data_IF_829297054972
#
_entry.id   IF_829297054972
#
_cell.length_a   1.000
_cell.length_b   1.000
_cell.length_c   1.000
_cell.angle_alpha   90.00
_cell.angle_beta   90.00
_cell.angle_gamma   90.00
#
_symmetry.space_group_name_H-M   'P 1'
#
loop_
_entity.id
_entity.type
_entity.pdbx_description
1 polymer ?
#
# COMPACT_ATOMS: atom_id res chain seq x y z
N UNK A 1 8.75 -3.85 17.59
CA UNK A 1 8.56 -3.27 15.74
C UNK A 1 6.99 -2.17 15.89
N UNK A 2 6.60 -1.26 15.40
CA UNK A 2 5.39 -0.45 15.32
C UNK A 2 4.98 -0.28 13.94
N UNK A 3 3.99 -0.64 14.12
CA UNK A 3 3.14 -0.36 12.16
C UNK A 3 2.86 0.94 12.44
N UNK A 4 2.51 1.70 11.11
CA UNK A 4 1.64 2.48 10.49
C UNK A 4 0.70 1.87 9.72
N UNK A 5 -0.36 1.86 9.96
CA UNK A 5 -1.60 1.33 8.79
C UNK A 5 -2.34 2.66 8.29
N UNK A 6 -2.28 1.83 6.75
CA UNK A 6 -2.66 2.90 5.82
C UNK A 6 -3.95 2.12 5.09
N UNK A 7 -5.11 2.68 5.28
CA UNK A 7 -6.13 1.95 4.81
C UNK A 7 -6.23 2.05 3.32
N UNK A 8 -7.38 1.36 2.57
CA UNK A 8 -7.49 1.12 1.21
C UNK A 8 -7.77 2.43 0.72
N UNK A 9 -9.07 2.98 -0.53
CA UNK A 9 -9.65 3.75 -0.98
C UNK A 9 -10.59 3.88 -0.47
N UNK A 10 -11.30 5.16 0.05
CA UNK A 10 -12.89 5.20 0.79
C UNK A 10 -12.52 4.56 2.28
N UNK A 11 -11.68 4.75 3.01
CA UNK A 11 -11.26 4.15 4.54
C UNK A 11 -11.31 5.10 5.67
N UNK A 12 -10.98 4.05 6.87
CA UNK A 12 -10.69 5.33 7.73
C UNK A 12 -9.86 4.38 9.08
N UNK A 13 -9.47 5.53 9.54
CA UNK A 13 -8.17 4.31 10.85
C UNK A 13 -9.42 3.71 11.41
N UNK A 14 -10.73 4.16 11.87
CA UNK A 14 -11.87 3.19 12.52
C UNK A 14 -12.03 2.06 11.34
N UNK A 15 -12.32 1.98 10.24
CA UNK A 15 -12.51 0.80 9.51
C UNK A 15 -11.42 -0.18 9.43
N UNK A 16 -10.36 0.43 8.79
CA UNK A 16 -9.42 -0.67 8.91
C UNK A 16 -8.58 -1.09 10.55
N UNK A 17 -8.76 0.11 11.32
CA UNK A 17 -8.65 -1.08 12.79
C UNK A 17 -10.23 -2.41 12.74
N UNK A 18 -10.98 -2.57 11.88
CA UNK A 18 -11.83 -3.10 12.31
C UNK A 18 -11.27 -4.33 11.46
N UNK A 19 -11.22 -4.28 10.22
CA UNK A 19 -10.55 -4.79 8.65
C UNK A 19 -9.44 -5.89 9.48
N UNK A 20 -8.49 -4.81 9.90
CA UNK A 20 -7.03 -5.54 10.73
C UNK A 20 -6.92 -6.70 11.34
N UNK A 21 -7.91 -5.98 12.51
CA UNK A 21 -8.10 -6.21 13.83
C UNK A 21 -7.83 -7.96 14.64
N UNK A 22 -8.14 -9.15 13.44
CA UNK A 22 -8.29 -10.00 13.95
C UNK A 22 -6.76 -10.49 13.68
N UNK A 23 -5.57 -10.10 12.81
CA UNK A 23 -4.24 -10.18 12.42
C UNK A 23 -3.58 -9.09 13.42
N UNK A 24 -4.02 -7.74 13.58
CA UNK A 24 -3.17 -7.24 14.79
C UNK A 24 -3.53 -7.48 16.03
N UNK A 25 -4.28 -8.05 16.49
CA UNK A 25 -4.77 -8.45 17.57
C UNK A 25 -3.67 -9.70 18.01
N UNK A 26 -3.38 -10.51 17.21
CA UNK A 26 -3.32 -11.95 17.29
C UNK A 26 -1.57 -11.49 17.40
N UNK A 27 -0.82 -10.87 16.58
CA UNK A 27 0.15 -9.96 16.41
C UNK A 27 1.16 -9.52 17.48
N UNK A 28 0.01 -8.71 18.43
CA UNK A 28 0.19 -8.13 19.07
C UNK A 28 0.23 -9.59 20.46
N UNK A 29 -0.61 -10.32 20.59
CA UNK A 29 -0.79 -11.08 21.68
C UNK A 29 0.58 -12.04 21.39
N UNK A 30 1.21 -12.21 20.80
CA UNK A 30 2.33 -13.05 20.28
C UNK A 30 3.43 -11.68 20.65
N UNK A 31 3.46 -10.50 21.08
CA UNK A 31 4.43 -9.26 21.56
C UNK A 31 4.61 -9.52 19.96
N UNK A 32 4.87 -9.56 18.99
CA UNK A 32 5.52 -9.60 17.92
C UNK A 32 5.75 -7.85 17.40
N UNK A 33 4.47 -7.44 17.61
CA UNK A 33 4.55 -5.73 16.86
C UNK A 33 2.96 -5.01 17.42
N UNK A 34 3.43 -3.84 17.17
CA UNK A 34 2.20 -2.95 17.89
C UNK A 34 1.63 -1.83 16.25
N UNK A 35 0.37 -1.29 16.61
CA UNK A 35 -0.38 -0.69 15.52
C UNK A 35 -0.85 0.58 16.06
N UNK A 36 0.17 1.57 14.86
CA UNK A 36 -0.95 2.54 14.75
C UNK A 36 -1.82 2.74 13.67
N UNK A 37 -2.95 3.53 13.92
CA UNK A 37 -3.98 3.53 12.69
C UNK A 37 -3.89 5.11 12.15
N UNK A 38 -4.19 5.38 10.66
CA UNK A 38 -3.93 6.48 10.22
C UNK A 38 -4.87 6.32 8.94
N UNK A 39 -5.35 7.55 8.04
CA UNK A 39 -6.54 7.92 7.06
C UNK A 39 -5.68 9.05 6.56
N UNK A 40 -6.70 9.03 4.63
CA UNK A 40 -6.23 10.31 3.83
C UNK A 40 -6.85 11.17 4.72
N UNK A 41 -6.68 12.80 4.18
CA UNK A 41 -7.07 13.71 4.70
C UNK A 41 -8.01 14.19 3.86
N UNK A 42 -8.58 13.53 3.16
CA UNK A 42 -9.89 14.31 2.40
C UNK A 42 -10.79 13.09 2.31
N UNK A 43 -12.28 13.35 3.13
CA UNK A 43 -13.45 13.08 3.40
C UNK A 43 -14.22 12.76 1.85
N UNK A 44 -14.28 11.65 1.78
CA UNK A 44 -15.13 11.23 0.81
C UNK A 44 -16.63 10.49 0.96
N UNK A 45 -17.63 10.83 0.08
CA UNK A 45 -18.91 9.82 -0.46
C UNK A 45 -18.31 8.77 -0.67
N UNK A 46 -18.90 7.11 -0.48
CA UNK A 46 -18.96 6.11 -0.87
C UNK A 46 -19.66 6.15 -2.64
N UNK A 47 -19.18 5.68 -3.53
CA UNK A 47 -19.39 5.79 -4.70
C UNK A 47 -21.08 4.92 -4.45
N UNK A 48 -21.64 5.67 -5.62
CA UNK A 48 -23.42 5.08 -5.59
C UNK A 48 -23.22 3.33 -5.54
N UNK A 49 -24.38 2.70 -5.32
CA UNK A 49 -24.28 1.74 -5.02
C UNK A 49 -23.05 0.42 -4.23
N UNK A 50 -22.35 1.36 -3.56
CA UNK A 50 -21.40 1.06 -2.46
C UNK A 50 -21.29 1.36 -1.50
N UNK A 51 -22.37 1.84 -0.84
CA UNK A 51 -22.34 2.42 0.67
C UNK A 51 -22.13 1.46 1.82
N UNK A 52 -22.36 0.50 1.45
CA UNK A 52 -22.04 -0.96 2.52
C UNK A 52 -21.15 -1.16 2.22
N UNK A 53 -20.01 -1.45 1.62
CA UNK A 53 -18.84 -1.88 1.05
C UNK A 53 -17.78 -1.66 2.06
N UNK A 54 -17.48 -0.76 1.87
CA UNK A 54 -16.44 0.79 2.30
C UNK A 54 -16.60 0.67 4.20
N UNK A 55 -17.41 0.37 4.85
CA UNK A 55 -18.04 0.44 6.24
C UNK A 55 -18.36 1.66 6.21
N UNK A 56 -18.59 1.75 7.58
CA UNK A 56 -18.72 3.30 8.41
C UNK A 56 -18.67 4.62 8.20
N UNK A 57 -19.00 5.69 7.96
CA UNK A 57 -18.54 7.01 7.88
C UNK A 57 -17.95 7.48 8.84
N UNK A 58 -16.93 8.80 9.06
CA UNK A 58 -16.65 9.20 7.55
C UNK A 58 -15.98 8.03 6.98
N UNK A 59 -15.58 8.38 5.56
CA UNK A 59 -15.08 7.80 4.85
C UNK A 59 -13.52 8.56 4.39
N UNK A 60 -12.62 8.84 3.63
CA UNK A 60 -10.89 9.30 3.26
C UNK A 60 -10.23 8.58 2.64
N UNK A 61 -9.96 9.13 1.42
CA UNK A 61 -8.97 8.64 0.25
C UNK A 61 -7.56 9.65 0.81
N UNK A 62 -6.14 8.70 0.39
CA UNK A 62 -4.94 9.41 0.09
C UNK A 62 -4.74 10.57 -0.80
N UNK A 63 -5.21 10.13 -1.37
CA UNK A 63 -5.26 11.18 -3.01
C UNK A 63 -6.93 11.81 -3.12
N UNK A 64 -6.44 13.15 -2.91
CA UNK A 64 -7.83 13.92 -3.31
C UNK A 64 -8.44 13.31 -4.96
N UNK A 65 -9.51 13.69 -4.77
CA UNK A 65 -10.33 13.36 -5.95
C UNK A 65 -11.30 14.42 -6.56
N UNK A 66 -10.52 15.68 -6.05
CA UNK A 66 -11.39 17.25 -6.25
C UNK A 66 -11.61 17.40 -8.06
N UNK A 67 -10.37 16.29 -8.70
CA UNK A 67 -10.40 16.97 -10.39
C UNK A 67 -11.22 15.25 -11.05
N UNK A 68 -12.14 14.56 -10.04
CA UNK A 68 -12.58 13.25 -10.68
C UNK A 68 -11.81 11.96 -9.82
N UNK A 69 -12.99 10.96 -9.19
CA UNK A 69 -12.32 10.05 -9.10
C UNK A 69 -12.47 8.81 -10.04
N UNK A 70 -11.70 8.01 -9.91
CA UNK A 70 -11.41 6.66 -10.59
C UNK A 70 -11.94 5.85 -10.47
N UNK A 71 -13.11 5.79 -9.42
CA UNK A 71 -13.33 4.49 -9.35
C UNK A 71 -13.95 3.75 -10.15
N UNK A 72 -15.27 4.04 -11.03
CA UNK A 72 -15.47 3.67 -12.64
C UNK A 72 -15.30 2.86 -12.88
N UNK A 73 -13.85 3.45 -12.96
CA UNK A 73 -12.41 3.20 -14.47
C UNK A 73 -12.17 1.87 -13.77
N UNK A 74 -11.56 1.75 -12.46
CA UNK A 74 -11.24 0.83 -11.44
C UNK A 74 -12.16 -0.80 -11.79
N UNK A 75 -13.48 -0.07 -11.91
CA UNK A 75 -14.78 -1.22 -12.13
C UNK A 75 -14.67 -1.71 -13.01
N UNK A 76 -14.34 -1.10 -14.54
CA UNK A 76 -14.54 -1.82 -15.39
C UNK A 76 -13.09 -2.88 -15.92
N UNK A 77 -12.25 -2.52 -14.90
CA UNK A 77 -11.28 -4.02 -14.97
C UNK A 77 -11.27 -4.69 -14.47
N UNK A 78 -12.20 -5.28 -13.99
CA UNK A 78 -12.90 -6.86 -13.30
C UNK A 78 -12.86 -7.41 -14.83
N UNK A 79 -12.95 -6.70 -16.24
CA UNK A 79 -13.35 -7.97 -17.35
C UNK A 79 -12.07 -7.54 -18.11
N UNK A 80 -10.84 -7.27 -17.59
CA UNK A 80 -9.48 -7.44 -18.68
C UNK A 80 -9.11 -8.77 -18.83
N UNK A 81 -8.72 -8.73 -19.99
CA UNK A 81 -7.76 -10.31 -20.03
C UNK A 81 -6.83 -10.42 -19.56
N UNK A 82 -6.82 -11.95 -19.21
CA UNK A 82 -6.46 -12.16 -18.08
C UNK A 82 -4.53 -12.54 -18.75
N UNK A 83 -4.18 -12.34 -19.73
CA UNK A 83 -3.08 -12.79 -20.58
C UNK A 83 -1.93 -11.93 -20.53
N UNK A 84 -2.08 -10.70 -20.11
CA UNK A 84 -1.35 -10.07 -19.62
C UNK A 84 0.10 -10.19 -18.39
N UNK A 85 1.12 -9.28 -18.58
CA UNK A 85 1.67 -9.39 -17.73
C UNK A 85 1.32 -8.25 -16.55
N UNK A 86 2.21 -8.49 -15.29
CA UNK A 86 1.58 -7.49 -14.31
C UNK A 86 2.02 -5.94 -14.51
N UNK A 87 3.03 -5.55 -15.40
CA UNK A 87 3.69 -4.57 -15.66
C UNK A 87 2.67 -3.89 -16.92
N UNK A 88 2.22 -4.35 -17.81
CA UNK A 88 1.47 -4.05 -19.05
C UNK A 88 0.35 -3.61 -17.79
N UNK A 89 -0.57 -4.96 -16.97
CA UNK A 89 -1.66 -4.70 -16.46
C UNK A 89 -1.69 -3.14 -15.91
N UNK A 90 -0.33 -2.45 -15.25
CA UNK A 90 -0.45 -1.31 -14.54
C UNK A 90 -0.36 -0.42 -15.57
N UNK A 91 0.53 -0.32 -16.95
CA UNK A 91 0.29 0.53 -17.72
C UNK A 91 -1.13 0.89 -18.72
N UNK A 92 -1.49 0.02 -18.41
CA UNK A 92 -3.43 -0.14 -19.18
C UNK A 92 -4.45 0.81 -18.00
N UNK A 93 -3.72 0.23 -16.58
CA UNK A 93 -4.67 1.37 -15.77
C UNK A 93 -3.79 2.91 -15.75
N UNK A 94 -2.96 3.24 -15.84
CA UNK A 94 -2.26 4.36 -16.14
C UNK A 94 -3.19 4.75 -16.84
N UNK A 95 -3.36 4.34 -18.59
CA UNK A 95 -3.53 4.90 -19.68
C UNK A 95 -5.39 5.54 -19.76
N UNK A 96 -5.99 4.29 -19.17
CA UNK A 96 -7.57 4.52 -18.58
C UNK A 96 -7.70 5.92 -17.66
N UNK A 97 -6.74 6.26 -16.59
CA UNK A 97 -6.49 7.49 -15.49
C UNK A 97 -6.05 8.75 -16.79
N UNK A 98 -5.62 8.47 -17.84
CA UNK A 98 -5.58 10.03 -18.67
C UNK A 98 -6.74 10.74 -18.81
N UNK A 99 -7.25 11.63 -17.74
CA UNK A 99 -7.93 12.51 -18.34
C UNK A 99 -7.14 13.76 -19.26
N UNK A 100 -7.26 14.11 -20.64
CA UNK A 100 -7.24 15.17 -20.97
C UNK A 100 -5.99 16.39 -20.93
N UNK A 101 -4.54 15.57 -20.41
CA UNK A 101 -3.70 16.43 -20.38
C UNK A 101 -3.43 17.44 -19.09
N UNK A 102 -4.53 16.75 -18.23
CA UNK A 102 -4.49 18.02 -17.08
C UNK A 102 -3.60 17.62 -15.89
N UNK A 103 -2.43 18.69 -15.44
CA UNK A 103 -1.55 18.43 -14.84
C UNK A 103 -1.29 18.41 -12.94
N UNK A 104 -2.84 18.46 -12.41
CA UNK A 104 -2.87 18.48 -11.24
C UNK A 104 -2.89 17.48 -10.45
N UNK A 105 -2.35 16.06 -11.00
CA UNK A 105 -2.16 14.55 -10.48
C UNK A 105 -0.95 14.87 -9.87
N UNK A 106 0.07 15.61 -10.51
CA UNK A 106 0.90 15.67 -9.24
C UNK A 106 1.20 16.23 -8.15
N UNK A 107 -0.11 17.51 -7.87
CA UNK A 107 0.00 17.96 -6.99
C UNK A 107 -0.68 17.39 -5.68
N UNK A 108 -1.67 16.65 -6.18
CA UNK A 108 -2.37 15.73 -5.32
C UNK A 108 -1.66 14.42 -5.17
N UNK A 109 -0.72 14.00 -5.61
CA UNK A 109 0.38 13.10 -5.49
C UNK A 109 1.03 13.68 -4.47
N UNK A 110 1.50 15.07 -4.09
CA UNK A 110 2.73 15.69 -3.62
C UNK A 110 1.93 15.76 -2.00
N UNK A 111 0.78 16.39 -2.25
CA UNK A 111 -0.26 17.03 -1.00
C UNK A 111 0.02 15.40 -0.33
N UNK A 112 -0.70 14.47 -0.48
CA UNK A 112 -0.82 13.07 -0.04
C UNK A 112 0.50 12.48 0.40
N UNK A 113 2.06 12.53 -0.10
CA UNK A 113 2.68 12.14 0.24
C UNK A 113 3.44 13.17 1.53
N UNK A 114 3.39 14.24 1.10
CA UNK A 114 3.34 15.43 2.47
C UNK A 114 3.12 14.74 3.74
N UNK A 115 1.55 14.76 3.58
CA UNK A 115 0.31 14.50 4.55
C UNK A 115 0.88 12.85 5.51
N UNK A 116 1.35 12.10 4.94
CA UNK A 116 1.86 10.27 4.89
C UNK A 116 2.88 10.72 5.60
N UNK A 117 4.08 11.28 5.13
CA UNK A 117 4.72 11.57 6.08
C UNK A 117 5.23 12.72 7.30
N UNK A 118 4.25 13.57 7.15
CA UNK A 118 4.00 14.08 8.61
C UNK A 118 3.60 13.19 9.44
N UNK A 119 2.56 12.12 9.05
CA UNK A 119 1.99 11.09 10.36
C UNK A 119 3.01 10.27 10.50
N UNK A 120 4.17 10.03 9.35
CA UNK A 120 5.12 9.18 10.19
C UNK A 120 6.07 9.99 11.00
N UNK A 121 6.10 11.39 10.83
CA UNK A 121 7.36 11.96 11.35
C UNK A 121 5.78 12.33 13.14
N UNK A 122 4.85 12.43 13.48
CA UNK A 122 4.08 12.25 14.56
C UNK A 122 4.79 11.52 15.46
N UNK A 123 4.94 10.37 14.83
CA UNK A 123 5.04 9.24 15.70
C UNK A 123 6.28 8.67 15.30
N UNK A 124 7.68 9.11 15.94
CA UNK A 124 8.74 8.55 15.92
C UNK A 124 8.97 6.97 16.16
N UNK A 125 8.70 6.40 16.93
CA UNK A 125 8.75 4.70 17.19
C UNK A 125 7.86 4.23 16.33
N UNK A 126 7.20 4.54 15.12
CA UNK A 126 7.21 4.20 13.45
C UNK A 126 8.40 3.22 13.10
N UNK A 127 8.57 2.82 12.76
CA UNK A 127 9.34 1.72 11.74
C UNK A 127 9.21 0.53 10.78
N UNK A 128 8.14 0.86 11.01
CA UNK A 128 7.23 0.09 9.85
C UNK A 128 5.85 0.45 9.39
N UNK A 129 5.61 -0.37 7.99
CA UNK A 129 4.53 0.41 7.40
C UNK A 129 3.60 -0.96 7.02
N UNK A 130 2.23 -1.14 6.79
CA UNK A 130 1.45 -1.80 7.00
C UNK A 130 0.14 -1.16 5.99
N UNK A 131 0.06 -1.53 4.76
CA UNK A 131 -1.03 -0.67 3.83
C UNK A 131 -1.71 -2.01 2.84
N UNK A 132 -3.20 -1.18 2.88
CA UNK A 132 -4.47 -1.92 2.23
C UNK A 132 -4.28 -1.43 1.08
N UNK A 133 -4.49 -1.55 -0.24
CA UNK A 133 -5.19 -0.99 -1.27
C UNK A 133 -4.19 0.69 -1.74
N UNK A 134 -4.99 1.70 -1.98
CA UNK A 134 -4.30 2.81 -2.22
C UNK A 134 -3.46 3.11 -0.45
N UNK A 135 -4.17 2.54 -0.07
CA UNK A 135 -2.68 2.89 1.34
C UNK A 135 -1.22 1.85 0.92
N UNK A 136 -1.44 0.65 0.64
CA UNK A 136 -0.19 0.00 -0.06
C UNK A 136 0.31 0.65 -1.03
N UNK A 137 -0.22 1.64 -2.11
CA UNK A 137 0.68 2.23 -2.74
C UNK A 137 1.26 3.43 -2.37
N UNK A 138 0.35 4.29 -1.46
CA UNK A 138 0.64 5.37 -0.78
C UNK A 138 2.28 4.75 -0.02
N UNK A 139 2.26 3.70 1.04
CA UNK A 139 2.79 3.40 1.60
C UNK A 139 4.40 2.79 1.28
N UNK A 140 3.53 1.57 -0.14
CA UNK A 140 5.42 2.05 -1.07
C UNK A 140 6.01 2.72 -1.55
N UNK A 141 5.59 3.77 -1.99
CA UNK A 141 5.76 5.25 -2.38
C UNK A 141 6.63 5.93 -1.11
N UNK A 142 6.37 5.65 -0.20
CA UNK A 142 6.55 6.38 1.09
C UNK A 142 8.13 5.97 1.35
N UNK A 143 8.27 4.54 1.73
CA UNK A 143 9.54 4.16 1.28
C UNK A 143 10.63 4.08 0.60
N UNK A 144 9.85 4.36 -0.97
CA UNK A 144 11.20 5.00 -1.96
C UNK A 144 11.15 6.31 -1.54
N UNK A 145 10.68 7.30 -1.15
CA UNK A 145 10.83 8.55 -0.86
C UNK A 145 11.67 8.33 0.41
N UNK A 146 11.91 7.93 1.20
CA UNK A 146 12.57 8.18 2.20
C UNK A 146 13.68 7.26 1.82
N UNK A 147 14.43 6.63 1.04
CA UNK A 147 15.19 5.60 0.55
C UNK A 147 15.98 6.71 -0.12
N UNK A 148 15.32 7.74 -1.25
CA UNK A 148 15.57 9.15 -1.67
C UNK A 148 16.34 9.76 -0.79
N UNK A 149 15.85 10.26 0.32
CA UNK A 149 15.78 11.48 0.90
C UNK A 149 17.22 10.95 2.00
N UNK A 150 17.30 10.11 2.55
CA UNK A 150 18.42 9.35 2.78
C UNK A 150 19.84 9.31 1.78
N UNK A 151 19.87 8.80 0.61
CA UNK A 151 20.39 9.12 -0.36
C UNK A 151 21.12 10.47 -0.81
N UNK A 152 20.06 11.48 -0.83
CA UNK A 152 20.43 12.86 -0.40
C UNK A 152 21.23 13.40 0.74
N UNK A 153 21.08 12.61 1.92
CA UNK A 153 21.70 13.16 3.31
C UNK A 153 20.82 14.11 4.00
N UNK A 154 19.48 13.90 3.63
CA UNK A 154 18.61 14.71 4.18
C UNK A 154 18.13 14.29 5.52
N UNK A 155 17.65 13.13 5.26
CA UNK A 155 17.20 12.25 6.46
C UNK A 155 17.43 10.62 6.76
N UNK A 156 17.74 9.93 7.69
CA UNK A 156 17.86 8.47 7.88
C UNK A 156 16.63 7.84 7.68
N UNK A 157 16.26 6.83 6.93
CA UNK A 157 14.94 6.44 6.41
C UNK A 157 14.48 5.74 7.96
N UNK A 158 13.62 5.63 7.80
CA UNK A 158 13.02 5.15 9.65
C UNK A 158 12.12 4.02 9.39
N UNK A 159 11.39 3.79 8.00
CA UNK A 159 10.38 2.15 7.83
C UNK A 159 12.13 0.97 7.46
N UNK A 160 11.47 0.20 8.10
CA UNK A 160 12.58 -1.40 8.17
C UNK A 160 12.11 -2.25 7.81
N UNK A 161 10.52 -2.07 7.72
CA UNK A 161 9.78 -3.40 7.01
C UNK A 161 8.36 -2.63 6.73
N UNK A 162 7.78 -3.13 5.89
CA UNK A 162 6.37 -3.00 5.06
C UNK A 162 5.83 -4.52 4.74
N UNK A 163 4.16 -3.97 4.85
CA UNK A 163 3.18 -5.00 4.54
C UNK A 163 2.49 -4.48 3.25
N UNK A 164 2.25 -5.36 2.36
CA UNK A 164 1.33 -4.58 1.84
C UNK A 164 0.47 -5.47 1.11
N UNK A 165 -1.40 -4.96 1.53
CA UNK A 165 -2.30 -6.14 0.98
C UNK A 165 -2.77 -5.25 -0.01
N UNK A 166 -3.08 -6.70 -1.17
CA UNK A 166 -3.75 -6.11 -2.86
C UNK A 166 -2.83 -4.55 -2.88
N UNK A 167 -1.97 -4.20 -2.70
CA UNK A 167 -1.70 -2.91 -3.02
C UNK A 167 -0.84 -3.10 -4.56
N UNK A 168 -0.22 -1.45 -5.40
CA UNK A 168 -0.12 -1.24 -6.44
C UNK A 168 1.22 -0.38 -6.51
N UNK A 169 2.20 -0.74 -7.56
CA UNK A 169 3.62 0.01 -7.38
C UNK A 169 3.69 1.55 -7.09
N UNK A 170 4.86 1.60 -6.75
CA UNK A 170 5.05 2.93 -5.90
C UNK A 170 5.09 4.25 -6.96
N UNK A 171 4.23 4.65 -7.16
CA UNK A 171 4.95 6.47 -8.21
C UNK A 171 5.76 6.89 -7.90
N UNK A 172 6.03 7.44 -9.11
CA UNK A 172 6.97 9.01 -9.09
C UNK A 172 6.40 10.11 -10.11
N UNK A 173 6.60 11.43 -9.81
CA UNK A 173 6.81 12.44 -10.81
C UNK A 173 7.64 11.91 -12.19
N UNK A 174 7.22 12.59 -12.74
CA UNK A 174 8.29 11.84 -14.21
C UNK A 174 8.18 13.70 -15.13
N UNK A 175 8.32 14.23 -14.13
CA UNK A 175 8.59 15.74 -14.71
C UNK A 175 8.06 16.51 -15.94
N UNK A 176 7.22 15.58 -16.71
CA UNK A 176 6.33 16.07 -17.49
C UNK A 176 4.40 16.62 -16.65
N UNK A 177 4.65 16.78 -15.42
CA UNK A 177 3.77 16.81 -14.73
C UNK A 177 2.73 15.75 -14.78
N UNK A 178 3.02 14.77 -14.84
CA UNK A 178 2.70 13.29 -14.36
C UNK A 178 2.74 12.70 -13.50
N UNK A 179 2.13 11.88 -13.20
CA UNK A 179 2.30 10.68 -11.90
C UNK A 179 2.17 9.18 -12.35
N UNK A 180 3.00 8.58 -12.36
CA UNK A 180 3.38 7.27 -13.10
C UNK A 180 3.90 6.39 -12.30
N UNK A 181 3.42 4.98 -11.91
CA UNK A 181 3.84 3.98 -11.46
C UNK A 181 5.39 3.53 -11.75
N UNK A 182 6.26 3.35 -10.89
CA UNK A 182 7.34 2.51 -11.33
C UNK A 182 7.32 0.85 -11.29
N UNK A 183 7.86 0.52 -12.33
CA UNK A 183 8.09 -0.43 -12.64
C UNK A 183 8.96 -1.79 -13.13
N UNK A 184 9.00 -2.79 -12.44
CA UNK A 184 10.23 -3.88 -12.51
C UNK A 184 10.91 -3.78 -14.07
N UNK A 185 10.51 -3.40 -14.57
CA UNK A 185 10.80 -3.55 -16.46
C UNK A 185 11.51 -1.99 -16.71
N UNK A 186 10.95 -0.95 -16.19
CA UNK A 186 11.72 0.26 -16.45
C UNK A 186 12.64 0.52 -15.70
N UNK A 187 12.56 0.87 -14.36
CA UNK A 187 12.72 1.31 -12.77
C UNK A 187 14.20 0.02 -12.13
N UNK A 188 14.01 -1.51 -12.17
CA UNK A 188 14.34 -2.35 -11.49
C UNK A 188 13.88 -2.48 -10.56
N UNK A 189 14.31 -2.31 -9.23
CA UNK A 189 14.41 -2.60 -7.59
C UNK A 189 14.15 -1.41 -7.02
N UNK A 190 13.38 -0.68 -6.65
CA UNK A 190 13.60 0.54 -5.94
C UNK A 190 12.76 0.69 -4.39
N UNK A 191 12.42 -0.47 -3.95
CA UNK A 191 11.91 -0.81 -2.69
C UNK A 191 13.08 -2.12 -2.01
N UNK A 192 14.08 -1.74 -1.29
CA UNK A 192 15.32 -2.73 -0.33
C UNK A 192 14.98 -3.29 0.71
N UNK A 193 14.22 -2.37 1.52
CA UNK A 193 13.99 -3.22 2.34
C UNK A 193 13.14 -4.72 2.83
N UNK A 194 13.59 -5.07 3.30
CA UNK A 194 12.11 -6.56 3.73
C UNK A 194 11.05 -6.06 3.68
N UNK A 195 9.90 -7.04 2.82
CA UNK A 195 8.61 -6.84 2.20
C UNK A 195 7.70 -8.12 2.83
N UNK A 196 6.64 -7.78 2.62
CA UNK A 196 5.58 -9.16 2.70
C UNK A 196 4.43 -8.71 2.12
N UNK A 197 4.06 -9.30 1.19
CA UNK A 197 2.77 -9.46 -0.05
C UNK A 197 2.07 -10.05 0.52
N UNK A 198 0.48 -9.47 0.75
CA UNK A 198 -0.69 -10.26 1.04
C UNK A 198 -1.25 -10.16 -0.03
N UNK A 199 -2.07 -10.93 -0.60
CA UNK A 199 -3.30 -10.98 -2.04
C UNK A 199 -4.17 -12.33 -2.02
N UNK A 200 -5.25 -11.65 -2.91
CA UNK A 200 -5.89 -12.96 -3.00
C UNK A 200 -5.72 -13.71 -4.61
N UNK A 201 -6.19 -14.74 -4.78
CA UNK A 201 -5.66 -15.09 -6.77
C UNK A 201 -7.00 -14.56 -7.40
N UNK A 202 -8.03 -14.34 -6.50
CA UNK A 202 -9.72 -14.18 -6.98
C UNK A 202 -9.69 -12.58 -7.08
N UNK A 203 -8.17 -11.49 -6.66
CA UNK A 203 -7.99 -10.25 -6.69
C UNK A 203 -8.98 -9.50 -7.90
N UNK A 204 -9.28 -8.96 -8.46
CA UNK A 204 -9.30 -8.13 -9.75
C UNK A 204 -7.74 -7.17 -10.25
N UNK A 205 -7.29 -6.78 -9.15
CA UNK A 205 -6.21 -5.94 -9.34
C UNK A 205 -4.69 -6.99 -8.72
N UNK A 206 -4.98 -8.44 -9.25
CA UNK A 206 -3.72 -9.39 -9.17
C UNK A 206 -2.39 -8.35 -9.57
N UNK A 207 -2.79 -8.29 -10.78
CA UNK A 207 -1.67 -7.56 -11.67
C UNK A 207 -0.78 -6.47 -10.83
N UNK A 208 -1.38 -5.58 -10.08
CA UNK A 208 -0.71 -4.38 -9.52
C UNK A 208 0.12 -4.74 -7.91
N UNK A 209 -0.99 -5.92 -7.44
CA UNK A 209 -0.08 -6.41 -6.51
C UNK A 209 1.23 -7.34 -6.79
N UNK A 210 1.39 -8.23 -8.00
CA UNK A 210 2.72 -8.82 -8.29
C UNK A 210 3.46 -7.72 -9.14
N UNK A 211 3.20 -6.59 -9.68
CA UNK A 211 3.91 -5.47 -10.22
C UNK A 211 4.13 -4.76 -8.78
N UNK A 212 3.86 -4.55 -8.29
CA UNK A 212 4.82 -3.83 -6.98
C UNK A 212 5.47 -5.27 -5.93
N UNK A 213 5.32 -6.40 -5.97
CA UNK A 213 6.33 -7.16 -5.37
C UNK A 213 7.69 -7.19 -6.37
N UNK A 214 7.55 -7.02 -7.75
CA UNK A 214 8.67 -7.50 -8.79
C UNK A 214 9.46 -5.70 -8.69
N UNK A 215 9.35 -5.02 -8.09
CA UNK A 215 10.10 -3.47 -7.55
C UNK A 215 10.70 -3.60 -6.31
N UNK A 216 10.17 -4.86 -5.64
CA UNK A 216 11.02 -5.22 -4.24
C UNK A 216 12.31 -5.89 -4.12
N UNK A 217 13.05 -5.87 -3.28
CA UNK A 217 14.07 -6.85 -3.43
C UNK A 217 13.99 -8.26 -3.29
N UNK A 218 14.47 -9.43 -4.51
CA UNK A 218 13.35 -10.34 -4.10
C UNK A 218 14.11 -11.58 -3.05
N UNK A 219 15.29 -11.42 -2.46
CA UNK A 219 16.02 -12.14 -1.24
C UNK A 219 15.27 -11.92 0.23
N UNK A 220 14.55 -10.37 0.11
CA UNK A 220 13.95 -9.74 1.28
C UNK A 220 12.79 -10.17 1.20
N UNK A 221 11.91 -10.40 0.38
CA UNK A 221 10.76 -10.26 -0.30
C UNK A 221 9.43 -11.57 0.20
N UNK A 222 8.39 -11.85 0.93
CA UNK A 222 7.50 -12.70 1.08
C UNK A 222 6.27 -12.26 0.31
N UNK A 223 5.68 -13.24 -0.22
CA UNK A 223 4.18 -13.48 -1.08
C UNK A 223 3.32 -14.54 -0.37
N UNK A 224 1.85 -14.14 0.00
CA UNK A 224 1.26 -14.48 0.95
C UNK A 224 -0.32 -14.91 0.26
N UNK A 225 -0.40 -15.45 -0.76
CA UNK A 225 -1.74 -15.69 -1.34
C UNK A 225 -3.00 -16.20 -0.36
N UNK A 226 -4.14 -15.63 -0.15
CA UNK A 226 -5.39 -15.77 0.67
C UNK A 226 -6.45 -16.74 0.13
N UNK A 227 -6.39 -16.31 -1.45
CA UNK A 227 -7.27 -17.13 -1.76
C UNK A 227 -8.65 -16.15 -2.09
N UNK A 228 -9.18 -15.16 -1.16
CA UNK A 228 -10.51 -14.20 -1.97
C UNK A 228 -10.24 -13.15 -2.57
N UNK A 229 -11.24 -12.24 -2.69
CA UNK A 229 -10.98 -11.29 -3.83
C UNK A 229 -10.19 -9.73 -2.93
N UNK A 230 -10.36 -8.66 -3.56
CA UNK A 230 -10.16 -7.57 -3.01
C UNK A 230 -10.37 -7.23 -1.62
N UNK A 231 -9.89 -7.89 -0.84
CA UNK A 231 -10.18 -7.69 0.59
C UNK A 231 -9.20 -7.64 1.80
N UNK A 232 -9.38 -7.20 3.01
CA UNK A 232 -8.11 -7.74 3.87
C UNK A 232 -8.63 -9.06 4.90
N UNK A 233 -7.73 -10.35 4.44
CA UNK A 233 -8.62 -11.45 5.18
C UNK A 233 -8.50 -11.48 6.90
N UNK A 234 -9.81 -11.98 6.92
CA UNK A 234 -10.18 -11.96 8.69
C UNK A 234 -10.60 -13.52 9.00
N UNK A 235 -10.74 -14.50 8.23
CA UNK A 235 -10.89 -15.94 9.02
C UNK A 235 -10.00 -16.02 9.30
N UNK A 236 -9.88 -17.05 9.99
CA UNK A 236 -9.33 -17.65 10.88
C UNK A 236 -7.64 -18.27 10.20
N UNK A 237 -7.95 -19.18 9.61
CA UNK A 237 -7.13 -19.78 8.88
C UNK A 237 -5.99 -19.28 7.89
N UNK A 238 -6.56 -17.90 7.46
CA UNK A 238 -5.43 -17.04 6.95
C UNK A 238 -5.10 -16.19 8.00
N UNK A 239 -5.66 -15.89 8.95
CA UNK A 239 -5.15 -15.13 10.22
C UNK A 239 -3.84 -15.63 10.62
N UNK A 240 -4.51 -17.07 11.23
CA UNK A 240 -3.13 -17.86 11.41
C UNK A 240 -2.32 -18.27 10.97
N UNK A 241 -2.09 -18.35 9.11
CA UNK A 241 -0.75 -18.86 8.47
C UNK A 241 -0.50 -17.47 8.59
N UNK A 242 -0.93 -15.52 8.13
CA UNK A 242 -0.23 -14.71 8.40
C UNK A 242 0.96 -14.63 9.52
N UNK A 243 0.13 -14.61 10.38
CA UNK A 243 0.74 -14.74 11.81
C UNK A 243 2.41 -15.67 11.88
N UNK A 244 1.85 -17.02 11.68
CA UNK A 244 2.86 -17.52 11.62
C UNK A 244 4.12 -17.64 10.47
N UNK A 245 3.82 -16.82 9.26
CA UNK A 245 4.61 -16.27 8.59
C UNK A 245 5.73 -14.80 9.41
N UNK A 246 4.51 -14.23 9.91
CA UNK A 246 4.82 -13.16 11.03
C UNK A 246 5.72 -13.01 11.66
N UNK A 247 6.11 -14.54 12.56
CA UNK A 247 6.41 -15.00 13.54
C UNK A 247 7.82 -15.14 13.15
N UNK A 248 7.95 -15.94 11.74
CA UNK A 248 9.61 -15.99 11.29
C UNK A 248 10.31 -14.89 10.79
N UNK A 249 9.20 -14.13 10.12
CA UNK A 249 9.65 -12.51 9.49
C UNK A 249 10.68 -11.35 10.84
N UNK A 250 9.94 -10.91 11.28
CA UNK A 250 9.47 -10.06 11.95
C UNK A 250 11.36 -9.91 13.01
N UNK A 251 11.66 -11.29 13.49
CA UNK A 251 12.53 -11.53 14.73
C UNK A 251 14.09 -11.00 13.48
N UNK A 252 14.01 -12.08 12.77
CA UNK A 252 14.92 -11.73 11.84
C UNK A 252 15.39 -10.30 10.99
N UNK A 253 14.31 -9.57 11.01
CA UNK A 253 14.42 -8.15 10.72
C UNK A 253 14.91 -7.21 11.93
N UNK A 254 14.19 -7.43 13.07
CA UNK A 254 14.68 -6.65 13.97
C UNK A 254 16.51 -7.02 14.35
N UNK A 255 16.83 -8.43 14.09
CA UNK A 255 18.09 -8.92 14.79
C UNK A 255 19.26 -8.16 13.37
N UNK A 256 18.79 -8.48 12.04
CA UNK A 256 19.64 -7.56 11.23
C UNK A 256 19.46 -5.94 11.20
N UNK A 257 18.82 -5.62 11.48
CA UNK A 257 18.69 -3.51 12.20
C UNK A 257 20.09 -3.28 13.38
N UNK A 258 19.84 -4.69 14.51
CA UNK A 258 20.81 -4.42 15.87
C UNK A 258 22.60 -4.44 14.87
N UNK A 259 22.86 -4.93 14.27
CA UNK A 259 23.90 -5.32 13.69
C UNK A 259 24.21 -4.07 12.83
N UNK A 260 23.48 -3.41 12.42
CA UNK A 260 23.55 -1.82 11.35
C UNK A 260 24.08 -0.82 11.96
#
# INVERSE_FOLDING_TARGET
>A
MKFLCLPGAYGSAKNFRVQLGPLADEVERRGLATFTYSQGAHEVEAPPGWEDYFGARPLYRFIDTRHGDNFEKLRRLRHMPYSMNAEDAIRMFQEFGEGNGEDWHQQVWREAMDDVLNTVNEDPEVDAIIGYSEGAMVGASLVVEEARRQQRGERQSRIKFAIFISGSPPLKSDGDNRVVSQLADEAGIVIDIPTFHIFGCNDAFLGGAVALYNVCEPTKSTMFDHGLGHIVPRDAENVRMLVDILEGLIPKIEGENRCQ
#
